data_IF_827877699707
#
_entry.id   IF_827877699707
#
_cell.length_a   1.000
_cell.length_b   1.000
_cell.length_c   1.000
_cell.angle_alpha   90.00
_cell.angle_beta   90.00
_cell.angle_gamma   90.00
#
_symmetry.space_group_name_H-M   'P 1'
#
loop_
_entity.id
_entity.type
_entity.pdbx_description
1 polymer ?
#
# COMPACT_ATOMS: atom_id res chain seq x y z
N UNK A 1 4.67 -0.94 -6.66
CA UNK A 1 3.20 -1.67 -6.43
C UNK A 1 2.17 -0.64 -6.34
N UNK A 2 1.04 -0.71 -7.72
CA UNK A 2 -0.05 -0.06 -7.12
C UNK A 2 -1.08 -1.03 -6.45
N UNK A 3 -2.01 -0.82 -5.22
CA UNK A 3 -2.49 -0.97 -4.42
C UNK A 3 -4.02 0.27 -4.89
N UNK A 4 -4.45 -0.58 -5.88
CA UNK A 4 -5.82 0.02 -5.88
C UNK A 4 -7.36 -0.42 -4.87
N UNK A 5 -6.70 -1.23 -3.90
CA UNK A 5 -7.36 -1.99 -3.13
C UNK A 5 -8.59 -1.53 -2.31
N UNK A 6 -8.51 -0.57 -1.64
CA UNK A 6 -9.42 0.58 -1.17
C UNK A 6 -9.48 1.64 -1.73
N UNK A 7 -10.17 1.97 -3.23
CA UNK A 7 -10.05 3.05 -3.50
C UNK A 7 -11.13 3.14 -4.54
N UNK A 8 -12.71 4.23 -3.65
CA UNK A 8 -13.68 4.78 -4.34
C UNK A 8 -13.44 6.67 -3.84
N UNK A 9 -13.15 7.12 -4.50
CA UNK A 9 -13.45 8.74 -4.10
C UNK A 9 -13.37 9.50 -2.48
N UNK A 10 -12.32 9.76 -2.39
CA UNK A 10 -11.69 10.19 -0.61
C UNK A 10 -12.31 11.81 -0.98
N UNK A 11 -13.97 11.69 0.45
CA UNK A 11 -13.61 12.92 0.83
C UNK A 11 -12.30 14.14 1.32
N UNK A 12 -12.44 14.85 1.81
CA UNK A 12 -11.29 15.79 2.50
C UNK A 12 -9.95 15.03 3.04
N UNK A 13 -10.52 14.02 3.11
CA UNK A 13 -8.49 13.31 3.34
C UNK A 13 -7.62 14.22 2.72
N UNK A 14 -6.33 14.28 2.92
CA UNK A 14 -5.45 14.35 2.20
C UNK A 14 -4.63 13.30 2.52
N UNK A 15 -4.52 12.62 0.85
CA UNK A 15 -4.26 11.53 0.56
C UNK A 15 -2.66 11.18 0.32
N UNK A 16 -2.01 12.22 -0.20
CA UNK A 16 -0.69 11.93 -1.25
C UNK A 16 0.29 13.11 -0.26
N UNK A 17 0.99 11.87 0.81
CA UNK A 17 1.83 12.53 1.70
C UNK A 17 3.13 13.56 0.98
N UNK A 18 3.11 13.13 -0.25
CA UNK A 18 4.69 14.12 -0.78
C UNK A 18 3.71 14.19 -2.12
N UNK A 19 3.12 15.43 -2.55
CA UNK A 19 2.27 15.92 -3.67
C UNK A 19 3.83 16.06 -4.46
N UNK A 20 3.82 15.61 -6.16
CA UNK A 20 4.28 15.99 -6.97
C UNK A 20 3.51 16.93 -8.47
N UNK A 21 3.62 18.22 -8.32
CA UNK A 21 2.85 19.13 -9.41
C UNK A 21 3.61 18.77 -10.65
N UNK A 22 2.59 18.19 -12.15
CA UNK A 22 3.06 18.44 -13.36
C UNK A 22 2.73 19.79 -13.89
N UNK A 23 3.41 20.46 -14.11
CA UNK A 23 2.97 21.65 -14.99
C UNK A 23 3.41 21.41 -16.59
N UNK A 24 2.51 21.68 -17.43
CA UNK A 24 2.48 21.63 -18.59
C UNK A 24 1.71 23.28 -19.24
N UNK A 25 2.66 23.64 -20.20
CA UNK A 25 2.02 24.73 -21.24
C UNK A 25 1.17 23.96 -22.07
N UNK A 26 -0.09 24.58 -22.47
CA UNK A 26 -1.48 24.10 -22.83
C UNK A 26 -1.32 25.26 -24.56
N UNK A 27 -0.19 25.78 -24.81
CA UNK A 27 0.35 26.06 -26.38
C UNK A 27 1.04 24.72 -26.50
N UNK A 28 1.91 24.31 -25.56
CA UNK A 28 2.48 22.96 -26.03
C UNK A 28 1.77 21.86 -26.27
N UNK A 29 0.61 21.69 -26.02
CA UNK A 29 -0.64 20.60 -26.62
C UNK A 29 -1.42 20.97 -27.60
N UNK A 30 -1.32 22.40 -27.70
CA UNK A 30 -2.08 22.86 -28.87
C UNK A 30 -1.33 22.15 -30.15
N UNK A 31 0.10 22.56 -29.87
CA UNK A 31 1.25 22.42 -31.26
C UNK A 31 1.07 21.04 -31.80
N UNK A 32 0.61 20.17 -30.98
CA UNK A 32 0.56 18.38 -31.33
C UNK A 32 -0.81 18.24 -32.04
N UNK A 33 -0.85 18.04 -33.30
CA UNK A 33 -2.14 17.37 -33.84
C UNK A 33 -2.49 16.06 -33.17
N UNK A 34 -1.12 15.49 -33.00
CA UNK A 34 -1.59 14.15 -32.20
C UNK A 34 -2.11 13.91 -31.43
N UNK A 35 -2.40 14.89 -30.00
CA UNK A 35 -3.32 14.84 -29.06
C UNK A 35 -4.87 15.24 -29.75
N UNK A 36 -5.38 14.27 -28.67
CA UNK A 36 -6.94 14.49 -28.77
C UNK A 36 -7.05 15.37 -27.61
N UNK A 37 -7.47 16.27 -27.48
CA UNK A 37 -7.83 17.24 -26.57
C UNK A 37 -9.14 18.07 -26.71
N UNK A 38 -10.26 18.39 -25.35
CA UNK A 38 -10.92 18.95 -25.68
C UNK A 38 -11.12 20.32 -24.61
N UNK A 39 -12.01 20.99 -24.44
CA UNK A 39 -12.52 21.64 -23.00
C UNK A 39 -13.60 21.81 -23.16
N UNK A 40 -14.61 22.15 -22.39
CA UNK A 40 -15.54 22.04 -21.51
C UNK A 40 -16.42 23.20 -20.90
N UNK A 41 -17.20 24.11 -21.38
CA UNK A 41 -17.43 25.40 -21.14
C UNK A 41 -18.41 24.81 -19.60
N UNK A 42 -18.38 23.94 -18.93
CA UNK A 42 -19.39 23.59 -17.63
C UNK A 42 -18.60 22.38 -17.25
N UNK A 43 -19.67 21.69 -16.18
CA UNK A 43 -19.41 20.06 -15.99
C UNK A 43 -19.95 19.24 -16.67
N UNK A 44 -19.08 18.52 -16.87
CA UNK A 44 -19.16 17.06 -17.88
C UNK A 44 -20.66 16.42 -17.72
N UNK A 45 -21.08 16.46 -16.09
CA UNK A 45 -21.88 15.77 -15.53
C UNK A 45 -23.30 15.93 -16.02
N UNK A 46 -23.37 17.28 -16.61
CA UNK A 46 -24.90 17.97 -17.24
C UNK A 46 -25.20 17.25 -18.68
N UNK A 47 -26.09 16.90 -19.16
CA UNK A 47 -26.18 16.64 -20.60
C UNK A 47 -26.33 17.70 -21.91
N UNK A 48 -26.33 19.49 -21.01
CA UNK A 48 -26.53 20.28 -21.55
C UNK A 48 -25.26 21.10 -22.11
N UNK A 49 -24.21 20.42 -21.34
CA UNK A 49 -22.70 20.82 -21.18
C UNK A 49 -21.80 20.78 -22.82
N UNK A 50 -21.79 22.51 -23.24
CA UNK A 50 -20.82 22.16 -24.68
C UNK A 50 -19.40 21.83 -24.35
N UNK A 51 -18.76 21.00 -24.89
CA UNK A 51 -17.06 20.98 -25.39
C UNK A 51 -17.08 20.52 -26.47
N UNK A 52 -15.50 20.14 -26.82
CA UNK A 52 -14.76 20.12 -27.91
C UNK A 52 -13.96 20.97 -28.22
N UNK A 53 -13.32 21.27 -29.11
CA UNK A 53 -12.04 22.37 -29.47
C UNK A 53 -12.24 23.28 -30.63
N UNK A 54 -13.80 23.77 -30.98
CA UNK A 54 -13.76 24.57 -32.24
C UNK A 54 -13.36 25.91 -31.58
N UNK A 55 -13.04 26.91 -32.57
CA UNK A 55 -12.94 28.36 -32.22
C UNK A 55 -14.06 28.98 -31.41
N UNK A 56 -15.07 28.83 -31.44
CA UNK A 56 -16.31 29.49 -30.61
C UNK A 56 -16.36 29.16 -29.60
N UNK A 57 -15.85 27.48 -28.97
CA UNK A 57 -15.78 26.82 -27.55
C UNK A 57 -15.00 27.81 -27.05
N UNK A 58 -13.68 27.55 -27.71
CA UNK A 58 -12.22 28.08 -27.18
C UNK A 58 -12.19 29.45 -26.34
N UNK A 59 -12.78 30.42 -27.36
CA UNK A 59 -13.42 31.58 -27.02
C UNK A 59 -14.23 32.03 -25.94
N UNK A 60 -14.98 30.82 -25.63
CA UNK A 60 -15.78 30.92 -24.31
C UNK A 60 -15.48 30.61 -22.96
N UNK A 61 -13.81 29.52 -23.23
CA UNK A 61 -13.44 28.87 -21.93
C UNK A 61 -12.28 30.07 -21.36
N UNK A 62 -12.70 30.31 -20.14
CA UNK A 62 -11.63 31.46 -19.27
C UNK A 62 -10.28 30.69 -18.67
N UNK A 63 -9.51 30.21 -19.21
CA UNK A 63 -8.13 29.82 -19.32
C UNK A 63 -7.56 30.64 -18.09
N UNK A 64 -8.22 31.97 -17.57
CA UNK A 64 -7.78 32.45 -15.94
C UNK A 64 -8.26 32.24 -15.14
N UNK A 65 -9.50 31.89 -15.07
CA UNK A 65 -10.38 31.75 -13.89
C UNK A 65 -10.97 29.96 -13.62
N UNK A 66 -10.43 29.63 -14.40
CA UNK A 66 -10.91 28.00 -14.61
C UNK A 66 -10.28 27.01 -13.07
N UNK A 67 -9.37 27.58 -12.47
CA UNK A 67 -8.64 27.07 -11.59
C UNK A 67 -8.40 28.27 -10.49
N UNK A 68 -9.84 29.09 -10.33
CA UNK A 68 -9.44 30.95 -9.22
C UNK A 68 -9.87 29.92 -7.96
N UNK A 69 -9.45 30.42 -7.33
CA UNK A 69 -10.05 30.26 -5.78
C UNK A 69 -10.69 31.18 -5.02
N UNK A 70 -11.33 32.59 -6.00
CA UNK A 70 -11.77 33.69 -5.73
C UNK A 70 -13.23 33.42 -5.86
N UNK A 71 -14.19 33.79 -5.10
CA UNK A 71 -15.57 33.74 -4.87
C UNK A 71 -16.52 34.33 -5.64
N UNK A 72 -16.02 34.74 -7.14
CA UNK A 72 -16.83 36.15 -8.15
C UNK A 72 -18.07 35.05 -8.61
N UNK A 73 -19.07 35.78 -9.33
CA UNK A 73 -19.99 35.14 -9.87
C UNK A 73 -19.38 34.65 -10.89
N UNK A 74 -18.69 35.14 -11.63
CA UNK A 74 -18.00 34.69 -13.13
C UNK A 74 -17.06 33.09 -12.58
N UNK A 75 -16.48 33.56 -11.01
CA UNK A 75 -15.06 32.72 -11.11
C UNK A 75 -16.45 30.72 -10.97
N UNK A 76 -17.63 30.96 -10.16
CA UNK A 76 -18.61 30.10 -9.94
C UNK A 76 -18.53 29.39 -11.44
N UNK A 77 -18.93 29.88 -12.29
CA UNK A 77 -19.24 29.45 -14.06
C UNK A 77 -17.78 28.53 -14.52
N UNK A 78 -16.39 29.73 -13.95
CA UNK A 78 -15.47 29.24 -14.58
C UNK A 78 -14.61 27.93 -14.19
N UNK A 79 -14.76 27.64 -12.61
CA UNK A 79 -14.32 26.80 -11.94
C UNK A 79 -15.11 25.84 -12.54
N UNK A 80 -16.20 25.50 -13.38
CA UNK A 80 -16.95 24.31 -13.67
C UNK A 80 -16.77 23.96 -15.12
N UNK A 81 -15.87 24.92 -15.57
CA UNK A 81 -15.04 24.07 -16.85
C UNK A 81 -13.66 23.69 -16.88
N UNK A 82 -13.47 22.33 -17.73
CA UNK A 82 -12.29 21.23 -17.75
C UNK A 82 -11.46 21.14 -19.02
N UNK A 83 -10.30 21.27 -18.91
CA UNK A 83 -9.17 20.64 -19.87
C UNK A 83 -9.23 19.32 -20.28
N UNK A 84 -9.53 18.43 -21.17
CA UNK A 84 -9.92 17.52 -21.42
C UNK A 84 -9.04 16.92 -22.02
N UNK A 85 -8.29 15.76 -21.82
CA UNK A 85 -7.50 14.72 -22.58
C UNK A 85 -8.41 13.49 -23.12
N UNK A 86 -8.43 12.90 -23.94
CA UNK A 86 -9.14 11.73 -24.16
C UNK A 86 -8.71 10.34 -23.39
N UNK A 87 -7.28 10.19 -23.43
CA UNK A 87 -7.32 8.78 -23.24
C UNK A 87 -5.57 8.80 -22.09
N UNK A 88 -4.14 9.19 -22.68
CA UNK A 88 -3.72 9.87 -22.10
C UNK A 88 -2.65 10.88 -22.99
N UNK A 89 -2.20 11.36 -21.73
CA UNK A 89 -0.98 12.99 -22.34
C UNK A 89 0.17 12.09 -22.49
N UNK A 90 1.38 12.01 -23.30
CA UNK A 90 2.70 11.04 -23.31
C UNK A 90 3.77 12.81 -22.96
N UNK A 91 4.52 12.69 -21.83
CA UNK A 91 5.20 13.53 -20.87
C UNK A 91 6.12 13.44 -22.44
N UNK A 92 6.48 12.50 -23.08
CA UNK A 92 7.90 12.32 -23.88
C UNK A 92 7.34 13.86 -25.07
N UNK A 93 6.71 14.02 -25.74
CA UNK A 93 6.69 15.03 -26.56
C UNK A 93 6.41 16.49 -26.22
N UNK A 94 6.09 16.70 -25.24
CA UNK A 94 5.91 17.71 -24.66
C UNK A 94 7.20 18.81 -24.16
N UNK A 95 7.57 19.47 -24.74
CA UNK A 95 9.04 20.36 -24.51
C UNK A 95 8.93 21.09 -22.83
N UNK A 96 7.85 21.77 -23.16
CA UNK A 96 7.81 22.81 -21.26
C UNK A 96 7.29 21.82 -20.10
N UNK A 97 7.86 20.76 -19.75
CA UNK A 97 7.39 20.31 -18.35
C UNK A 97 8.08 20.48 -17.62
N UNK A 98 7.36 21.38 -16.31
CA UNK A 98 8.19 21.41 -15.05
C UNK A 98 7.60 20.34 -14.23
N UNK A 99 8.07 19.71 -13.63
CA UNK A 99 7.39 19.11 -12.68
C UNK A 99 8.57 19.57 -10.91
N UNK A 100 7.37 20.19 -10.34
CA UNK A 100 7.30 21.00 -9.47
C UNK A 100 7.33 20.14 -7.85
N UNK A 101 8.46 20.38 -6.81
CA UNK A 101 8.39 19.41 -5.82
C UNK A 101 8.43 20.14 -4.37
N UNK A 102 7.44 19.98 -4.05
CA UNK A 102 7.19 20.42 -1.81
C UNK A 102 8.00 21.54 -1.46
N UNK A 103 9.69 20.28 -1.87
CA UNK A 103 11.26 21.13 -0.97
C UNK A 103 12.20 20.33 -1.76
N UNK A 104 13.76 20.29 -1.24
CA UNK A 104 14.57 20.45 -2.21
C UNK A 104 15.21 18.90 -2.07
N UNK A 105 14.31 18.43 -0.45
CA UNK A 105 14.76 16.87 -0.24
C UNK A 105 14.13 15.89 -1.21
N UNK A 106 12.79 16.41 -2.12
CA UNK A 106 12.03 15.78 -2.32
C UNK A 106 12.15 15.79 -3.71
N UNK A 107 13.16 16.90 -4.12
CA UNK A 107 13.76 16.47 -5.72
C UNK A 107 14.55 15.92 -5.85
N UNK A 108 15.74 15.96 -4.66
CA UNK A 108 16.72 15.11 -4.52
C UNK A 108 16.65 13.20 -4.25
N UNK A 109 15.34 12.78 -3.69
CA UNK A 109 14.50 11.75 -3.72
C UNK A 109 14.04 11.23 -5.58
N UNK A 110 13.51 12.02 -5.74
CA UNK A 110 12.89 11.85 -7.48
C UNK A 110 13.82 11.75 -8.65
N UNK A 111 14.96 12.53 -8.37
CA UNK A 111 16.40 12.67 -9.39
C UNK A 111 16.83 11.18 -8.63
N UNK A 112 17.12 10.52 -7.37
CA UNK A 112 17.55 9.44 -7.34
C UNK A 112 17.18 8.12 -7.93
N UNK A 113 15.95 8.20 -8.05
CA UNK A 113 15.01 7.44 -8.18
C UNK A 113 15.23 7.24 -10.13
N UNK A 114 15.57 8.04 -10.49
CA UNK A 114 15.71 8.05 -12.09
C UNK A 114 17.27 7.82 -12.43
N UNK A 115 17.55 7.66 -13.90
CA UNK A 115 18.92 6.92 -14.77
C UNK A 115 19.14 8.92 -14.96
N UNK A 116 20.69 8.32 -14.43
CA UNK A 116 21.27 9.12 -14.95
C UNK A 116 21.28 10.02 -16.17
N UNK A 117 20.93 9.61 -17.65
CA UNK A 117 20.27 10.25 -18.98
C UNK A 117 18.98 10.39 -18.58
N UNK A 118 18.28 10.16 -17.81
CA UNK A 118 16.70 10.13 -17.95
C UNK A 118 16.37 11.94 -18.15
N UNK A 119 15.71 12.25 -19.13
CA UNK A 119 15.56 13.50 -19.59
C UNK A 119 14.75 14.37 -18.82
N UNK A 120 13.89 13.67 -18.13
CA UNK A 120 13.43 14.42 -16.60
C UNK A 120 13.92 14.83 -15.57
N UNK A 121 15.08 14.63 -15.68
CA UNK A 121 16.02 15.08 -14.13
C UNK A 121 15.86 16.55 -14.37
N UNK A 122 16.60 17.43 -15.81
CA UNK A 122 16.78 18.68 -15.37
C UNK A 122 15.01 19.42 -15.66
N UNK A 123 13.64 18.86 -15.45
CA UNK A 123 12.29 19.22 -15.59
C UNK A 123 12.19 19.07 -13.70
N UNK A 124 12.61 18.07 -12.98
CA UNK A 124 12.59 18.57 -11.53
C UNK A 124 13.23 19.33 -11.13
N UNK A 125 12.52 20.66 -10.20
CA UNK A 125 12.68 21.70 -9.41
C UNK A 125 11.68 21.84 -8.46
N UNK A 126 12.60 22.14 -7.83
CA UNK A 126 11.99 23.45 -6.44
C UNK A 126 11.86 24.79 -7.01
N UNK A 127 10.89 25.36 -6.24
CA UNK A 127 10.24 26.55 -6.21
C UNK A 127 9.41 27.51 -5.55
N UNK A 128 10.03 27.73 -4.66
CA UNK A 128 9.87 28.47 -3.42
C UNK A 128 8.83 29.37 -3.39
N UNK A 129 8.42 29.85 -4.80
CA UNK A 129 6.78 31.23 -5.01
C UNK A 129 5.61 30.02 -5.41
N UNK A 130 6.07 29.19 -6.22
CA UNK A 130 5.26 28.14 -6.72
C UNK A 130 5.05 26.95 -5.64
N UNK A 131 5.69 26.78 -4.91
CA UNK A 131 5.32 25.79 -3.41
C UNK A 131 4.89 26.48 -2.73
N UNK A 132 4.71 27.89 -2.03
CA UNK A 132 4.02 28.70 -1.19
C UNK A 132 2.24 28.36 -1.72
N UNK A 133 1.86 28.55 -3.04
CA UNK A 133 0.63 28.55 -3.67
C UNK A 133 0.50 27.42 -3.79
N UNK A 134 1.21 26.42 -3.78
CA UNK A 134 0.43 24.90 -4.47
C UNK A 134 0.28 24.41 -3.13
N UNK A 135 1.54 24.28 -2.13
CA UNK A 135 1.65 23.68 -1.24
C UNK A 135 0.78 24.47 0.37
N UNK A 136 -0.48 23.13 0.85
CA UNK A 136 -0.80 23.92 1.83
C UNK A 136 -0.30 23.67 3.21
N UNK A 137 0.53 23.32 3.30
CA UNK A 137 1.57 22.94 4.17
C UNK A 137 1.01 22.20 5.45
N UNK A 138 0.19 21.45 4.83
CA UNK A 138 -1.07 20.38 5.42
C UNK A 138 -0.01 18.82 5.47
N UNK A 139 0.77 18.85 4.41
CA UNK A 139 1.33 17.35 4.20
C UNK A 139 2.82 16.94 5.11
N UNK A 140 2.83 15.79 5.31
CA UNK A 140 4.09 15.43 5.75
C UNK A 140 5.58 15.82 5.37
N UNK A 141 6.24 16.59 6.90
CA UNK A 141 7.25 17.59 6.08
C UNK A 141 8.95 16.30 6.52
N UNK A 142 9.83 15.86 5.63
CA UNK A 142 10.84 15.30 6.31
C UNK A 142 11.56 16.81 6.24
N UNK A 143 12.44 16.54 7.22
CA UNK A 143 13.73 17.31 7.92
C UNK A 143 14.76 16.55 7.69
N UNK A 144 16.41 16.55 7.30
CA UNK A 144 17.72 16.34 7.20
C UNK A 144 18.32 17.49 7.76
N UNK A 145 19.01 17.61 9.40
CA UNK A 145 19.89 18.59 9.77
C UNK A 145 21.51 17.90 9.71
N UNK A 146 22.15 18.76 9.40
CA UNK A 146 23.15 18.30 9.73
C UNK A 146 23.56 18.35 11.06
N UNK A 147 24.26 17.30 12.01
CA UNK A 147 24.47 17.31 13.94
C UNK A 147 25.81 17.67 13.85
N UNK A 148 26.71 16.99 12.77
CA UNK A 148 28.56 17.52 12.88
C UNK A 148 28.62 16.45 11.57
N UNK A 149 30.18 16.49 11.09
CA UNK A 149 30.39 16.35 9.66
C UNK A 149 29.81 15.24 8.99
N UNK A 150 29.75 14.24 9.76
CA UNK A 150 28.98 12.67 9.50
C UNK A 150 28.03 12.04 9.82
N UNK A 151 27.50 13.01 10.63
CA UNK A 151 26.31 12.55 11.20
C UNK A 151 25.10 13.81 10.99
N UNK A 152 23.56 12.80 10.24
CA UNK A 152 23.08 13.55 9.99
C UNK A 152 21.45 13.42 11.22
N UNK A 153 20.58 14.32 11.34
CA UNK A 153 19.41 14.16 12.34
C UNK A 153 17.99 14.19 11.56
N UNK A 154 17.84 13.16 11.32
CA UNK A 154 16.23 12.92 10.27
C UNK A 154 15.37 13.40 11.12
N UNK A 155 14.29 14.16 10.99
CA UNK A 155 13.41 14.57 11.42
C UNK A 155 12.17 14.67 10.73
N UNK A 156 11.45 13.25 10.86
CA UNK A 156 9.85 13.53 10.09
C UNK A 156 8.98 13.78 11.09
N UNK A 157 8.00 14.66 10.45
CA UNK A 157 6.41 14.92 11.46
C UNK A 157 5.28 14.75 10.49
N UNK A 158 4.80 14.02 10.97
CA UNK A 158 3.14 14.31 10.78
C UNK A 158 2.02 15.63 11.19
N UNK A 159 1.17 15.98 10.30
CA UNK A 159 0.26 17.04 10.98
C UNK A 159 -1.01 16.09 11.78
N UNK A 160 -1.35 15.37 11.65
CA UNK A 160 -2.17 14.53 12.50
C UNK A 160 -1.96 13.07 12.08
N UNK A 161 -2.10 12.20 13.59
CA UNK A 161 -2.07 10.84 13.57
C UNK A 161 -3.76 9.76 13.28
N UNK A 162 -3.69 8.98 12.43
CA UNK A 162 -4.89 8.18 12.66
C UNK A 162 -4.39 6.69 12.54
N UNK A 163 -5.42 6.06 13.10
CA UNK A 163 -4.76 4.66 14.12
C UNK A 163 -4.35 3.91 12.31
N UNK A 164 -3.30 3.46 13.22
CA UNK A 164 -2.22 2.29 11.83
C UNK A 164 -1.40 3.35 11.22
N UNK A 165 -1.52 5.08 11.60
CA UNK A 165 -0.36 5.57 10.99
C UNK A 165 1.28 5.39 11.77
N UNK A 166 1.63 5.33 11.16
CA UNK A 166 3.47 5.26 11.21
C UNK A 166 4.50 5.83 10.12
N UNK A 167 5.39 6.23 10.67
CA UNK A 167 6.86 6.22 9.96
C UNK A 167 7.74 5.03 10.19
N UNK A 168 8.28 4.73 8.89
CA UNK A 168 9.30 3.45 9.00
C UNK A 168 10.63 4.27 7.91
N UNK A 169 11.40 4.11 8.91
CA UNK A 169 12.97 4.48 7.96
C UNK A 169 13.42 2.81 7.84
N UNK A 170 13.92 2.58 6.78
CA UNK A 170 14.68 1.58 5.98
C UNK A 170 16.30 1.57 5.87
N UNK A 171 16.87 1.06 6.38
CA UNK A 171 18.62 1.50 5.55
C UNK A 171 19.56 0.11 6.05
N UNK A 172 20.29 0.55 4.62
CA UNK A 172 21.20 -0.53 4.52
C UNK A 172 22.06 -0.92 5.67
N UNK A 173 22.33 -2.32 6.29
CA UNK A 173 23.22 -2.57 7.83
C UNK A 173 24.22 -2.85 7.21
N UNK A 174 25.51 -1.52 6.91
CA UNK A 174 26.91 -1.73 6.31
C UNK A 174 27.59 -1.59 7.38
N UNK A 175 27.25 -0.99 8.64
CA UNK A 175 27.70 -0.71 9.50
C UNK A 175 27.29 -0.57 11.20
N UNK A 176 27.53 -0.94 12.34
CA UNK A 176 27.00 -0.28 13.35
C UNK A 176 26.71 1.04 13.57
N UNK A 177 25.13 1.18 13.62
CA UNK A 177 24.76 2.76 13.69
C UNK A 177 24.42 2.95 15.65
N UNK A 178 24.53 4.03 16.30
CA UNK A 178 23.95 3.77 17.82
C UNK A 178 22.70 4.41 16.99
N UNK A 179 21.36 4.23 17.46
CA UNK A 179 20.02 5.14 16.70
C UNK A 179 19.56 5.64 18.37
N UNK A 180 19.09 6.84 18.54
CA UNK A 180 18.33 6.98 19.89
C UNK A 180 16.75 7.14 19.31
N UNK A 181 15.71 6.29 19.32
CA UNK A 181 14.60 6.67 19.24
C UNK A 181 14.07 7.13 20.21
N UNK A 182 12.89 8.40 20.14
CA UNK A 182 12.35 9.07 20.93
C UNK A 182 11.48 7.75 21.82
N UNK A 183 11.48 6.37 21.60
CA UNK A 183 10.86 5.29 22.31
C UNK A 183 12.04 4.75 22.97
N UNK A 184 11.67 4.45 24.51
CA UNK A 184 12.62 3.60 25.39
C UNK A 184 12.05 1.99 25.08
N UNK A 185 11.46 1.76 23.90
CA UNK A 185 10.56 0.75 23.65
C UNK A 185 11.09 0.29 22.42
N UNK A 186 12.46 -1.17 22.88
CA UNK A 186 13.08 -2.11 21.80
C UNK A 186 11.70 -2.85 21.09
N UNK A 187 10.80 -2.45 20.94
CA UNK A 187 9.76 -3.39 20.10
C UNK A 187 9.84 -2.33 18.26
N UNK A 188 10.24 -1.58 18.29
CA UNK A 188 9.99 -0.30 17.44
C UNK A 188 11.36 -0.82 16.28
N UNK A 189 12.04 -1.39 16.09
CA UNK A 189 13.06 -2.03 15.72
C UNK A 189 13.26 -3.54 14.67
N UNK A 190 13.50 -3.86 13.83
CA UNK A 190 13.61 -4.79 13.08
C UNK A 190 14.82 -5.12 12.91
N UNK A 191 15.50 -5.91 12.54
CA UNK A 191 17.08 -5.95 11.90
C UNK A 191 18.07 -7.61 11.46
N UNK A 192 18.01 -7.13 10.06
CA UNK A 192 18.62 -8.62 9.58
C UNK A 192 20.06 -7.83 9.60
N UNK A 193 21.25 -8.91 8.88
CA UNK A 193 22.30 -8.59 8.22
C UNK A 193 22.57 -7.55 7.49
N UNK A 194 21.55 -7.07 6.24
CA UNK A 194 21.82 -6.35 5.37
C UNK A 194 20.69 -4.83 5.28
N UNK A 195 19.62 -5.35 6.50
CA UNK A 195 18.56 -4.26 6.72
C UNK A 195 18.20 -3.88 7.97
N UNK A 196 18.39 -2.52 8.21
CA UNK A 196 17.49 -2.40 9.90
C UNK A 196 16.18 -1.52 9.63
N UNK A 197 15.77 -1.88 10.15
CA UNK A 197 13.55 -1.06 9.67
C UNK A 197 13.41 -0.19 11.59
N UNK A 198 13.14 0.73 11.29
CA UNK A 198 12.99 1.77 12.64
C UNK A 198 11.47 2.20 12.31
N UNK A 199 10.61 2.04 13.33
CA UNK A 199 9.10 2.23 13.36
C UNK A 199 9.12 3.39 14.13
N UNK A 200 8.40 4.64 14.31
CA UNK A 200 8.08 5.71 14.72
C UNK A 200 5.96 6.08 14.22
N UNK A 201 6.04 6.70 15.82
CA UNK A 201 4.26 6.80 15.49
C UNK A 201 4.08 8.26 14.87
N UNK A 202 4.89 8.87 15.43
CA UNK A 202 4.53 10.98 15.18
C UNK A 202 5.73 11.24 14.55
N UNK A 203 7.06 11.01 14.83
CA UNK A 203 8.26 11.61 14.95
C UNK A 203 9.23 10.49 14.76
N UNK A 204 10.21 10.67 13.64
CA UNK A 204 11.37 9.61 13.47
C UNK A 204 12.87 10.15 14.00
N UNK A 205 13.33 10.26 14.39
CA UNK A 205 14.78 10.66 15.23
C UNK A 205 15.75 10.02 14.92
N UNK A 206 16.99 9.77 13.83
CA UNK A 206 17.97 8.53 13.75
C UNK A 206 19.35 9.68 13.44
N UNK A 207 20.39 9.39 14.31
CA UNK A 207 21.53 10.11 14.06
C UNK A 207 22.27 8.76 13.20
N UNK A 208 22.76 9.38 12.06
CA UNK A 208 23.03 8.51 11.29
C UNK A 208 24.00 9.05 10.29
N UNK A 209 25.30 8.16 9.45
CA UNK A 209 26.15 8.74 8.32
C UNK A 209 25.71 8.49 7.45
N UNK A 210 23.94 9.39 6.55
CA UNK A 210 23.20 9.31 5.60
C UNK A 210 24.05 9.13 4.43
N UNK A 211 24.97 9.80 4.27
CA UNK A 211 26.01 9.53 3.01
C UNK A 211 26.24 8.53 2.67
N UNK A 212 26.49 7.99 3.26
CA UNK A 212 27.62 6.54 2.94
C UNK A 212 26.70 5.09 3.19
N UNK A 213 25.33 4.97 3.69
CA UNK A 213 24.64 4.22 3.41
C UNK A 213 23.28 4.37 2.58
N UNK A 214 22.59 3.43 1.97
CA UNK A 214 21.68 3.59 1.25
C UNK A 214 19.83 3.26 2.26
N UNK A 215 19.21 4.50 2.19
CA UNK A 215 17.89 4.44 3.29
C UNK A 215 17.00 5.15 2.09
N UNK A 216 15.83 4.21 2.86
CA UNK A 216 14.19 4.96 2.45
C UNK A 216 13.00 4.83 3.66
N UNK A 217 12.38 5.97 3.31
CA UNK A 217 11.67 6.43 4.41
C UNK A 217 10.21 6.39 3.64
N UNK A 218 9.34 5.29 4.80
CA UNK A 218 8.35 5.31 4.43
C UNK A 218 7.15 5.98 5.47
N UNK A 219 6.25 6.57 4.86
CA UNK A 219 4.90 6.88 5.83
C UNK A 219 3.76 5.43 4.95
N UNK A 220 3.33 4.73 6.44
CA UNK A 220 1.94 4.27 6.52
C UNK A 220 0.57 5.43 6.43
N UNK A 221 -0.13 5.23 5.58
CA UNK A 221 -1.76 5.70 6.24
C UNK A 221 -2.63 4.68 6.25
N UNK A 222 -3.10 4.24 6.93
CA UNK A 222 -4.17 3.13 6.87
C UNK A 222 -4.08 2.23 6.28
N UNK A 223 -2.93 1.26 6.44
CA UNK A 223 -2.10 0.10 5.59
C UNK A 223 -1.19 0.51 4.37
N UNK A 224 -1.70 1.88 3.59
CA UNK A 224 -1.31 1.94 2.36
C UNK A 224 0.14 2.65 2.53
N UNK A 225 1.32 1.94 1.92
CA UNK A 225 2.92 1.97 2.50
C UNK A 225 3.19 3.55 0.92
N UNK A 226 3.54 4.52 1.62
CA UNK A 226 3.62 5.68 0.82
C UNK A 226 5.18 6.09 0.96
N UNK A 227 6.24 5.83 -0.44
CA UNK A 227 7.62 6.37 -0.34
C UNK A 227 7.47 7.57 0.11
N UNK A 228 8.73 8.46 1.10
CA UNK A 228 8.61 9.97 1.39
C UNK A 228 9.99 10.24 0.78
N UNK A 229 10.78 9.11 1.07
CA UNK A 229 12.39 9.98 1.17
C UNK A 229 13.27 8.26 0.66
N UNK A 230 14.32 8.63 -0.27
CA UNK A 230 15.06 7.82 -0.57
C UNK A 230 16.43 8.47 -0.91
N UNK A 231 17.92 7.56 -1.14
CA UNK A 231 18.81 8.50 -2.08
C UNK A 231 19.90 7.39 -2.72
N UNK A 232 18.54 5.69 -2.85
CA UNK A 232 19.02 5.20 -4.18
C UNK A 232 18.26 4.95 -5.08
N UNK A 233 18.17 4.05 -6.14
CA UNK A 233 17.40 3.55 -6.94
C UNK A 233 16.37 2.77 -6.90
N UNK A 234 14.79 2.50 -7.01
CA UNK A 234 14.08 1.89 -7.01
C UNK A 234 13.95 1.46 -5.71
N UNK A 235 13.63 1.98 -4.78
CA UNK A 235 13.44 1.57 -3.44
C UNK A 235 12.38 1.00 -3.62
N UNK A 236 12.35 0.05 -2.28
CA UNK A 236 11.51 -1.59 -2.48
C UNK A 236 11.49 -1.87 -0.48
N UNK A 237 10.47 -1.37 -0.29
CA UNK A 237 10.18 -1.68 1.16
C UNK A 237 9.92 -3.20 1.29
N UNK A 238 10.66 -3.98 2.18
CA UNK A 238 10.88 -5.23 2.09
C UNK A 238 11.32 -5.39 3.92
N UNK A 239 10.85 -6.71 3.93
CA UNK A 239 11.04 -7.03 5.43
C UNK A 239 11.54 -8.73 5.88
N UNK A 240 12.70 -9.00 5.44
CA UNK A 240 13.15 -10.32 5.35
C UNK A 240 12.74 -11.06 6.41
N UNK A 241 13.10 -10.43 7.50
CA UNK A 241 12.82 -11.07 8.82
C UNK A 241 10.92 -11.44 8.75
N UNK A 242 10.01 -11.27 8.04
CA UNK A 242 9.18 -11.88 8.12
C UNK A 242 9.20 -13.25 7.70
N UNK A 243 9.92 -13.29 6.48
CA UNK A 243 9.97 -14.62 5.71
C UNK A 243 10.77 -15.40 6.41
N UNK A 244 11.53 -14.61 6.84
CA UNK A 244 12.70 -15.68 8.09
C UNK A 244 11.77 -16.39 9.09
N UNK A 245 11.46 -15.83 9.64
CA UNK A 245 10.07 -15.78 11.11
C UNK A 245 9.09 -16.95 10.10
N UNK A 246 8.38 -16.58 9.48
CA UNK A 246 7.34 -17.65 8.92
C UNK A 246 8.17 -19.09 8.42
N UNK A 247 9.35 -18.75 7.58
CA UNK A 247 9.89 -20.00 7.39
C UNK A 247 10.59 -20.75 9.12
N UNK A 248 10.78 -20.52 10.05
CA UNK A 248 11.18 -21.10 10.86
C UNK A 248 10.04 -21.89 11.65
N UNK A 249 9.10 -20.88 11.56
CA UNK A 249 7.69 -21.63 12.31
C UNK A 249 7.33 -22.21 11.26
N UNK A 250 7.01 -22.74 10.11
CA UNK A 250 6.93 -23.76 8.58
C UNK A 250 7.46 -25.21 8.70
N UNK A 251 8.94 -24.19 9.09
CA UNK A 251 10.01 -26.16 9.15
C UNK A 251 9.92 -26.55 10.58
N UNK A 252 9.75 -25.99 11.74
CA UNK A 252 10.46 -26.78 13.21
C UNK A 252 9.51 -27.78 13.68
N UNK A 253 9.60 -29.48 13.01
CA UNK A 253 9.20 -30.01 12.80
C UNK A 253 8.59 -30.64 14.08
N UNK A 254 9.16 -29.93 15.57
CA UNK A 254 9.13 -30.16 17.36
C UNK A 254 7.50 -29.71 17.37
N UNK A 255 7.09 -29.31 17.20
CA UNK A 255 5.99 -28.01 17.27
C UNK A 255 5.04 -27.61 16.67
N UNK A 256 4.15 -27.76 16.99
CA UNK A 256 2.63 -27.38 16.25
C UNK A 256 2.62 -25.96 15.92
N UNK A 257 2.77 -25.76 14.60
CA UNK A 257 2.68 -23.95 14.43
C UNK A 257 1.86 -23.33 15.48
N UNK A 258 1.95 -21.76 15.87
CA UNK A 258 1.15 -21.20 16.56
C UNK A 258 0.65 -20.53 15.87
N UNK A 259 -0.47 -20.31 16.07
CA UNK A 259 -1.31 -19.25 14.89
C UNK A 259 -1.39 -17.91 15.32
N UNK A 260 -1.39 -17.56 16.38
CA UNK A 260 -0.86 -16.15 16.59
C UNK A 260 0.40 -16.01 15.73
N UNK A 261 1.12 -16.74 16.22
CA UNK A 261 3.06 -16.31 15.77
C UNK A 261 2.76 -15.93 14.30
N UNK A 262 2.07 -16.85 13.58
CA UNK A 262 2.11 -16.68 12.37
C UNK A 262 1.39 -15.41 11.89
N UNK A 263 -0.20 -15.17 12.03
CA UNK A 263 -0.69 -13.78 11.83
C UNK A 263 -0.35 -12.47 12.04
N UNK A 264 0.72 -12.80 13.74
CA UNK A 264 1.56 -11.75 14.28
C UNK A 264 2.97 -11.03 13.56
N UNK A 265 3.66 -12.81 12.86
CA UNK A 265 4.25 -11.93 11.44
C UNK A 265 3.78 -11.45 9.95
N UNK A 266 2.35 -12.35 10.14
CA UNK A 266 2.03 -11.39 8.68
C UNK A 266 1.76 -9.90 9.26
N UNK A 267 1.26 -9.37 9.99
CA UNK A 267 0.85 -8.45 10.93
C UNK A 267 2.09 -7.12 10.63
N UNK A 268 3.22 -7.76 10.69
CA UNK A 268 4.49 -6.75 10.51
C UNK A 268 4.36 -6.01 9.21
N UNK A 269 3.96 -6.27 8.06
CA UNK A 269 3.47 -5.97 7.16
C UNK A 269 2.87 -4.88 7.65
N UNK A 270 2.98 -3.52 7.40
CA UNK A 270 1.52 -2.58 7.44
C UNK A 270 0.06 -2.88 6.76
N UNK A 271 0.31 -2.97 5.83
CA UNK A 271 -1.14 -3.36 4.73
C UNK A 271 -1.72 -4.85 5.35
N UNK A 272 -0.98 -5.79 6.17
CA UNK A 272 -1.67 -7.33 6.69
C UNK A 272 -1.85 -6.53 8.04
N UNK A 273 -1.37 -5.49 8.53
CA UNK A 273 -2.11 -5.18 9.76
C UNK A 273 -3.05 -4.30 9.72
N UNK A 274 -3.31 -3.44 8.89
CA UNK A 274 -4.47 -2.69 8.57
C UNK A 274 -5.56 -3.13 8.28
N UNK A 275 -5.37 -4.88 7.74
CA UNK A 275 -6.27 -5.39 6.68
C UNK A 275 -7.34 -6.62 8.20
N UNK A 276 -6.02 -6.98 8.99
CA UNK A 276 -6.24 -8.08 10.08
C UNK A 276 -6.88 -7.18 11.08
N UNK A 277 -7.28 -5.61 11.25
CA UNK A 277 -7.64 -5.00 12.15
C UNK A 277 -8.93 -4.35 11.92
N UNK A 278 -9.38 -4.80 10.94
CA UNK A 278 -10.60 -4.37 9.90
C UNK A 278 -11.85 -4.87 10.85
N UNK A 279 -12.67 -4.55 11.16
CA UNK A 279 -13.97 -5.12 11.68
C UNK A 279 -14.89 -6.06 10.97
N UNK A 280 -15.19 -6.85 11.23
CA UNK A 280 -15.88 -8.21 9.94
C UNK A 280 -17.35 -7.60 10.38
N UNK A 281 -17.50 -7.32 11.69
CA UNK A 281 -18.59 -7.23 12.31
C UNK A 281 -18.92 -6.11 13.58
N UNK A 282 -19.85 -6.05 14.24
CA UNK A 282 -19.62 -5.16 15.42
C UNK A 282 -18.61 -5.73 16.63
N UNK A 283 -18.58 -7.15 16.66
CA UNK A 283 -17.38 -7.75 17.54
C UNK A 283 -16.36 -8.20 17.59
N UNK A 284 -16.30 -8.69 16.03
CA UNK A 284 -14.80 -8.88 15.69
C UNK A 284 -14.35 -8.66 14.71
N UNK A 285 -13.03 -8.47 14.65
CA UNK A 285 -11.55 -8.13 13.95
C UNK A 285 -11.34 -9.35 12.87
N UNK A 286 -10.72 -9.33 11.55
CA UNK A 286 -10.56 -9.89 10.88
C UNK A 286 -9.31 -11.18 11.41
N UNK A 287 -8.68 -10.63 12.30
CA UNK A 287 -7.62 -11.53 13.48
C UNK A 287 -8.51 -12.74 14.10
N UNK A 288 -9.53 -11.91 14.72
CA UNK A 288 -10.30 -12.57 16.12
C UNK A 288 -11.04 -14.09 15.05
N UNK A 289 -11.74 -13.37 13.54
CA UNK A 289 -12.27 -14.76 12.44
C UNK A 289 -11.07 -15.40 12.55
N UNK A 290 -9.77 -15.40 12.12
CA UNK A 290 -9.26 -15.85 11.82
C UNK A 290 -8.22 -17.54 12.37
N UNK A 291 -8.48 -16.22 13.41
CA UNK A 291 -7.64 -17.59 14.92
C UNK A 291 -9.13 -18.39 14.98
N UNK A 292 -10.33 -18.22 15.39
CA UNK A 292 -11.64 -18.86 15.69
C UNK A 292 -11.79 -20.16 14.51
N UNK A 293 -11.62 -19.85 13.53
CA UNK A 293 -11.39 -20.86 12.00
C UNK A 293 -10.15 -21.80 12.43
N UNK A 294 -8.88 -21.15 12.81
CA UNK A 294 -7.91 -22.13 12.92
C UNK A 294 -7.86 -23.10 13.96
N UNK A 295 -8.73 -22.68 15.29
CA UNK A 295 -9.04 -23.11 16.78
C UNK A 295 -9.87 -24.09 16.57
N UNK A 296 -10.95 -24.10 15.20
CA UNK A 296 -11.92 -24.93 15.22
C UNK A 296 -11.13 -26.37 14.00
N UNK A 297 -10.24 -25.89 13.34
CA UNK A 297 -9.74 -27.29 12.98
C UNK A 297 -8.68 -28.00 13.19
N UNK A 298 -8.14 -27.09 14.42
CA UNK A 298 -7.34 -28.16 15.38
C UNK A 298 -7.93 -29.02 16.02
N UNK A 299 -8.98 -28.44 16.75
CA UNK A 299 -9.63 -29.10 17.38
C UNK A 299 -10.44 -30.79 16.77
N UNK A 300 -10.21 -30.59 15.34
CA UNK A 300 -11.08 -31.74 15.20
C UNK A 300 -10.07 -32.78 14.19
N UNK A 301 -8.77 -32.23 13.90
CA UNK A 301 -7.72 -32.87 13.25
C UNK A 301 -6.58 -33.36 14.33
N UNK A 302 -6.32 -32.50 15.47
CA UNK A 302 -5.56 -33.02 16.52
C UNK A 302 -5.90 -34.66 17.45
N UNK A 303 -7.15 -34.25 17.14
CA UNK A 303 -8.29 -35.30 18.11
C UNK A 303 -7.85 -36.37 17.23
N UNK A 304 -7.78 -36.40 15.79
CA UNK A 304 -7.17 -37.61 15.02
C UNK A 304 -6.21 -38.24 14.68
N UNK A 305 -4.63 -37.72 15.55
CA UNK A 305 -3.19 -38.14 15.14
C UNK A 305 -3.01 -37.83 13.81
N UNK A 306 -3.81 -36.57 12.94
CA UNK A 306 -3.44 -36.56 11.42
C UNK A 306 -2.86 -35.82 11.56
N UNK A 307 -1.06 -35.78 10.79
CA UNK A 307 -0.27 -34.79 10.76
C UNK A 307 -1.66 -33.82 9.63
N UNK A 308 -1.46 -32.62 9.82
CA UNK A 308 -1.61 -31.76 9.08
C UNK A 308 -0.22 -31.22 8.58
N UNK A 309 -0.46 -30.68 7.32
CA UNK A 309 0.53 -29.88 6.72
C UNK A 309 0.84 -28.57 6.69
N UNK A 310 2.03 -28.27 7.27
CA UNK A 310 2.69 -27.00 7.62
C UNK A 310 2.06 -26.02 7.18
N UNK A 311 1.97 -25.73 5.93
CA UNK A 311 1.43 -24.94 4.99
C UNK A 311 -0.09 -24.67 4.60
N UNK A 312 -0.75 -25.53 5.10
CA UNK A 312 -2.42 -25.27 5.34
C UNK A 312 -2.44 -24.43 6.51
N UNK A 313 -1.72 -24.62 7.25
CA UNK A 313 -2.09 -22.91 8.65
C UNK A 313 -1.77 -21.82 7.66
N UNK A 314 -0.95 -22.01 7.22
CA UNK A 314 -0.80 -20.64 6.17
C UNK A 314 -1.64 -20.57 5.54
N UNK A 315 -2.47 -21.30 4.96
CA UNK A 315 -3.29 -21.31 3.48
C UNK A 315 -4.83 -20.50 4.96
N UNK A 316 -4.71 -21.41 6.06
CA UNK A 316 -5.64 -20.74 6.92
C UNK A 316 -5.53 -19.46 7.57
N UNK A 317 -4.02 -19.08 8.07
CA UNK A 317 -3.39 -17.75 8.62
C UNK A 317 -4.44 -16.66 7.32
N UNK A 318 -4.14 -16.69 5.76
CA UNK A 318 -4.61 -16.23 4.68
C UNK A 318 -6.09 -16.03 3.91
N UNK A 319 -6.62 -16.94 4.22
CA UNK A 319 -8.00 -17.69 3.42
C UNK A 319 -8.82 -16.90 3.45
N UNK A 320 -9.39 -15.40 4.39
CA UNK A 320 -10.03 -14.34 4.59
C UNK A 320 -9.39 -13.40 4.40
N UNK A 321 -8.13 -12.98 3.70
CA UNK A 321 -7.56 -11.32 3.60
C UNK A 321 -7.98 -10.66 2.66
N UNK A 322 -9.08 -11.18 1.53
CA UNK A 322 -10.18 -10.71 0.85
C UNK A 322 -11.61 -9.91 1.71
N UNK A 323 -11.76 -10.47 2.31
CA UNK A 323 -13.12 -10.01 3.32
C UNK A 323 -13.09 -8.65 3.27
N UNK A 324 -12.17 -7.75 4.27
CA UNK A 324 -12.49 -6.32 4.27
C UNK A 324 -12.69 -5.83 3.52
N UNK A 325 -12.17 -5.88 1.99
CA UNK A 325 -12.10 -5.50 1.00
C UNK A 325 -13.47 -5.84 -0.07
N UNK A 326 -13.77 -7.00 0.15
CA UNK A 326 -15.10 -7.36 -0.45
C UNK A 326 -16.48 -6.84 0.51
N UNK A 327 -16.55 -6.45 2.05
CA UNK A 327 -17.44 -5.65 2.49
C UNK A 327 -17.49 -4.57 2.35
N UNK A 328 -16.67 -3.62 1.73
CA UNK A 328 -15.73 -2.54 1.70
C UNK A 328 -17.01 -1.96 0.10
N UNK A 329 -16.51 -3.06 -1.14
CA UNK A 329 -16.91 -2.86 -2.33
C UNK A 329 -18.51 -3.23 -2.09
N UNK A 330 -19.30 -3.88 -1.08
CA UNK A 330 -20.99 -4.61 -0.88
C UNK A 330 -20.62 -5.91 -1.85
N UNK A 331 -19.72 -6.57 -2.05
CA UNK A 331 -19.56 -7.52 -2.72
C UNK A 331 -18.80 -8.64 -1.61
N UNK A 332 -19.36 -9.66 -0.57
CA UNK A 332 -18.85 -10.00 -0.19
C UNK A 332 -18.81 -11.53 -0.79
N UNK A 333 -19.26 -12.62 -1.31
CA UNK A 333 -19.46 -12.89 -2.29
C UNK A 333 -18.17 -12.81 -3.24
N UNK A 334 -17.44 -12.27 -3.60
CA UNK A 334 -16.35 -12.08 -4.09
C UNK A 334 -15.04 -12.17 -3.43
N UNK A 335 -15.27 -12.03 -1.93
CA UNK A 335 -13.92 -12.21 -1.34
C UNK A 335 -12.55 -13.10 -1.79
N UNK A 336 -13.28 -14.22 -2.41
CA UNK A 336 -11.90 -15.16 -2.37
C UNK A 336 -11.25 -14.73 -3.91
N UNK A 337 -11.59 -13.46 -4.32
CA UNK A 337 -10.99 -12.99 -5.93
C UNK A 337 -10.42 -11.84 -4.71
N UNK A 338 -10.55 -11.17 -4.28
CA UNK A 338 -9.85 -10.51 -3.69
C UNK A 338 -8.41 -10.93 -2.78
N UNK A 339 -8.82 -11.72 -1.94
CA UNK A 339 -7.97 -12.61 -0.99
C UNK A 339 -6.61 -13.27 -2.11
N UNK A 340 -7.11 -13.52 -3.12
CA UNK A 340 -6.29 -14.47 -4.20
C UNK A 340 -4.88 -12.84 -4.61
N UNK A 341 -5.85 -12.08 -4.86
CA UNK A 341 -5.36 -11.36 -5.43
C UNK A 341 -4.25 -10.46 -4.21
N UNK A 342 -4.31 -10.86 -3.31
CA UNK A 342 -3.69 -10.51 -1.95
C UNK A 342 -2.54 -11.48 -2.20
N UNK A 343 -3.10 -12.38 -1.87
CA UNK A 343 -1.99 -13.80 -2.43
C UNK A 343 -0.50 -13.60 -3.34
N UNK A 344 -0.93 -12.85 -4.74
CA UNK A 344 -0.53 -12.41 -5.34
C UNK A 344 1.22 -11.79 -4.85
N UNK A 345 0.38 -10.66 -4.68
CA UNK A 345 1.21 -9.24 -3.85
C UNK A 345 1.73 -9.53 -2.94
N UNK A 346 1.77 -10.91 -2.24
CA UNK A 346 2.84 -10.91 -0.30
C UNK A 346 3.18 -12.59 -1.19
N UNK A 347 2.86 -13.01 -2.21
CA UNK A 347 3.82 -14.17 -2.76
C UNK A 347 5.66 -14.32 -2.56
N UNK A 348 6.24 -13.12 -2.60
CA UNK A 348 7.71 -12.98 -2.26
C UNK A 348 7.89 -13.08 -0.54
N UNK A 349 6.88 -12.79 -0.03
CA UNK A 349 6.86 -12.83 1.18
C UNK A 349 6.42 -14.17 2.34
N UNK A 350 5.74 -15.06 1.68
CA UNK A 350 5.34 -16.35 2.27
C UNK A 350 6.12 -17.36 1.63
N UNK A 351 7.13 -18.05 2.53
CA UNK A 351 7.79 -18.84 2.37
C UNK A 351 7.43 -20.68 1.79
N UNK A 352 6.17 -20.50 0.79
CA UNK A 352 5.78 -21.67 0.24
C UNK A 352 6.12 -21.63 -1.18
N UNK A 353 6.12 -22.78 -1.46
CA UNK A 353 6.90 -23.28 -2.79
C UNK A 353 5.79 -22.48 -4.03
N UNK A 354 5.84 -22.29 -5.17
CA UNK A 354 4.72 -21.72 -6.10
C UNK A 354 3.84 -22.32 -6.35
N UNK A 355 4.13 -23.62 -6.46
CA UNK A 355 3.19 -24.93 -6.98
C UNK A 355 2.18 -24.89 -5.80
N UNK A 356 2.53 -25.62 -4.36
CA UNK A 356 1.68 -25.25 -2.89
C UNK A 356 1.07 -23.74 -3.10
N UNK A 357 1.53 -22.40 -3.24
CA UNK A 357 0.86 -21.29 -3.33
C UNK A 357 -0.31 -21.17 -4.67
N UNK A 358 -0.34 -21.96 -5.52
CA UNK A 358 -1.22 -22.36 -6.45
C UNK A 358 -2.65 -22.86 -5.99
N UNK A 359 -2.41 -24.06 -5.59
CA UNK A 359 -3.34 -25.12 -4.69
C UNK A 359 -4.13 -24.02 -3.62
N UNK A 360 -3.71 -23.45 -2.73
CA UNK A 360 -3.98 -22.54 -1.92
C UNK A 360 -5.26 -22.10 -2.43
N UNK A 361 -4.83 -21.26 -3.48
CA UNK A 361 -5.43 -20.15 -4.78
C UNK A 361 -6.71 -20.95 -5.17
N UNK A 362 -6.29 -22.41 -5.65
CA UNK A 362 -7.53 -23.10 -5.94
C UNK A 362 -8.32 -23.62 -4.58
N UNK A 363 -8.08 -23.66 -3.77
CA UNK A 363 -8.86 -24.61 -2.29
C UNK A 363 -9.62 -22.84 -1.86
N UNK A 364 -9.03 -21.86 -2.18
CA UNK A 364 -9.76 -20.68 -1.58
C UNK A 364 -11.28 -20.51 -2.73
N UNK A 365 -11.11 -20.65 -4.24
CA UNK A 365 -11.67 -20.31 -5.17
C UNK A 365 -12.74 -20.69 -4.90
N UNK A 366 -12.72 -22.20 -4.47
CA UNK A 366 -13.61 -22.86 -4.46
C UNK A 366 -14.68 -23.29 -3.44
N UNK A 367 -14.28 -22.09 -2.63
CA UNK A 367 -15.60 -21.88 -1.66
C UNK A 367 -15.79 -23.47 -0.43
N UNK A 368 -14.78 -23.92 -0.39
CA UNK A 368 -14.65 -24.92 0.87
C UNK A 368 -14.15 -24.37 2.16
N UNK A 369 -12.97 -23.40 2.30
CA UNK A 369 -13.07 -23.44 3.53
C UNK A 369 -14.64 -22.27 4.65
N UNK A 370 -15.34 -21.60 3.36
CA UNK A 370 -16.15 -20.84 4.16
C UNK A 370 -17.58 -21.96 4.26
N UNK A 371 -17.93 -22.83 3.23
CA UNK A 371 -18.43 -23.76 3.64
C UNK A 371 -18.33 -24.67 4.77
N UNK A 372 -17.04 -24.48 5.08
CA UNK A 372 -16.54 -24.91 6.73
C UNK A 372 -16.71 -24.67 7.91
N UNK A 373 -16.55 -22.95 7.77
CA UNK A 373 -16.85 -22.23 8.86
C UNK A 373 -18.52 -21.83 9.00
N UNK A 374 -19.55 -21.81 7.99
CA UNK A 374 -20.77 -22.08 8.32
C UNK A 374 -21.28 -23.18 8.47
N UNK A 375 -20.81 -24.31 8.11
CA UNK A 375 -21.25 -26.16 8.95
C UNK A 375 -20.56 -25.81 10.10
N UNK A 376 -19.34 -25.58 10.51
CA UNK A 376 -18.86 -25.60 12.30
C UNK A 376 -19.41 -24.64 13.18
N UNK A 377 -19.52 -23.23 12.84
CA UNK A 377 -20.55 -22.05 13.25
C UNK A 377 -22.12 -22.79 13.27
N UNK A 378 -22.68 -23.28 12.15
CA UNK A 378 -23.81 -24.17 12.66
C UNK A 378 -24.03 -24.99 13.72
N UNK A 379 -24.52 -24.31 14.62
CA UNK A 379 -24.68 -25.14 16.28
C UNK A 379 -25.39 -26.35 16.04
N UNK A 380 -26.08 -27.46 15.11
CA UNK A 380 -27.06 -27.77 14.81
C UNK A 380 -26.22 -28.85 14.00
N UNK A 381 -25.03 -28.90 13.46
CA UNK A 381 -24.33 -30.16 12.46
C UNK A 381 -23.76 -30.90 12.97
N UNK A 382 -24.55 -31.77 13.17
CA UNK A 382 -23.78 -33.25 13.40
C UNK A 382 -22.64 -33.53 13.44
N UNK A 383 -21.71 -33.53 14.14
CA UNK A 383 -19.99 -33.76 14.47
C UNK A 383 -19.49 -34.71 13.23
N UNK A 384 -20.41 -35.89 12.76
CA UNK A 384 -19.73 -36.74 11.61
C UNK A 384 -19.75 -35.51 10.23
N UNK A 385 -20.34 -35.01 9.99
CA UNK A 385 -20.72 -34.26 8.89
C UNK A 385 -19.59 -32.74 8.90
N UNK A 386 -19.57 -32.74 9.57
CA UNK A 386 -18.14 -31.36 10.16
C UNK A 386 -16.94 -32.13 9.43
N UNK A 387 -17.08 -33.53 10.17
CA UNK A 387 -15.52 -34.16 9.85
C UNK A 387 -15.10 -34.88 8.64
N UNK A 388 -15.95 -35.26 7.60
CA UNK A 388 -16.34 -35.51 6.22
C UNK A 388 -16.07 -34.82 5.54
N UNK A 389 -16.26 -33.27 5.86
CA UNK A 389 -15.87 -32.10 5.21
C UNK A 389 -14.75 -31.93 5.11
N UNK A 390 -13.80 -31.79 6.71
CA UNK A 390 -13.00 -31.36 6.80
C UNK A 390 -11.84 -32.61 6.65
N UNK A 391 -12.27 -33.76 6.71
CA UNK A 391 -11.58 -34.70 6.10
C UNK A 391 -11.14 -34.91 4.58
N UNK A 392 -12.53 -33.92 3.69
CA UNK A 392 -12.20 -33.93 2.40
C UNK A 392 -11.33 -33.09 1.71
N UNK A 393 -11.39 -32.03 2.62
CA UNK A 393 -10.31 -30.60 2.25
C UNK A 393 -9.28 -30.62 2.61
N UNK A 394 -8.77 -31.29 3.60
CA UNK A 394 -7.79 -31.53 4.26
C UNK A 394 -6.67 -32.84 2.87
N UNK A 395 -7.76 -33.82 2.83
CA UNK A 395 -7.51 -34.89 1.76
C UNK A 395 -7.24 -34.34 0.36
N UNK A 396 -8.01 -33.13 -0.33
CA UNK A 396 -7.81 -32.55 -1.42
C UNK A 396 -5.98 -31.60 -1.43
N UNK A 397 -6.11 -31.36 0.25
CA UNK A 397 -4.57 -30.14 0.15
C UNK A 397 -3.30 -31.08 0.22
N UNK A 398 -3.47 -32.23 0.88
CA UNK A 398 -2.49 -33.24 1.39
C UNK A 398 -2.54 -34.18 0.12
N UNK A 399 -3.31 -34.68 -0.61
CA UNK A 399 -2.49 -35.82 -2.00
C UNK A 399 -1.55 -34.99 -2.66
N UNK A 400 -1.63 -33.60 -2.94
CA UNK A 400 -0.62 -33.40 -3.74
C UNK A 400 0.47 -32.38 -2.70
N UNK A 401 0.37 -32.20 -1.72
CA UNK A 401 1.67 -32.01 -1.04
C UNK A 401 2.75 -33.45 -1.06
N UNK A 402 2.80 -34.61 -0.81
CA UNK A 402 3.55 -35.90 -0.50
C UNK A 402 3.80 -36.29 -1.91
N UNK A 403 4.31 -35.54 -2.93
CA UNK A 403 4.48 -35.52 -4.36
C UNK A 403 5.64 -34.97 -4.39
N UNK A 404 6.18 -34.41 -3.14
CA UNK A 404 8.05 -33.60 -3.49
C UNK A 404 8.89 -34.40 -2.35
#
# INVERSE_FOLDING_TARGET
>A
VKLEIIQKQFGNDSICPIPIFIKISLEDIFKHNNIDWNISLGNLTRKTTEYGHTMEIIRQFDFNNVYSITKTPRDYVSCQQEFLIKSELSLDIIENIEIICQDIATVECLKSMLDNDNQFKTKIKYSEQLSKSLYLNKNPKFVLRPSNENQYLLKLRMPEQKKFDKLILQYSNKINYNYTTNSDDLNDFSQTENIVTIYGDEQLMVLTDIKNINYAIYYVHQGQLWLIQANYKNPKFTLPIVRQTLKSILENTELIPNPNQIIDTLMMFPFLEFLYNQMMNNSESLKQYTLKIIEIFQKYFLKQNRLVSRSFYMLLAIHALGLPQAKYENKIHEHQRFTIKLIDEISDIIPIAVSILEQMKTMIKSDNIEKLVNAGLSVNMPEPNVKKLLETLYSNFANHDCNQ
#
